data_IF_334918162211
#
_entry.id   IF_334918162211
#
_cell.length_a   1.000
_cell.length_b   1.000
_cell.length_c   1.000
_cell.angle_alpha   90.00
_cell.angle_beta   90.00
_cell.angle_gamma   90.00
#
_symmetry.space_group_name_H-M   'P 1'
#
loop_
_entity.id
_entity.type
_entity.pdbx_description
1 polymer ?
#
# COMPACT_ATOMS: atom_id res chain seq x y z
N UNK A 1 -6.38 -32.56 -3.05
CA UNK A 1 -6.07 -31.87 -2.21
C UNK A 1 -5.06 -30.70 -1.61
N UNK A 2 -3.96 -31.18 -1.74
CA UNK A 2 -2.52 -30.13 -1.49
C UNK A 2 -2.84 -29.11 -2.36
N UNK A 3 -2.94 -29.16 -3.78
CA UNK A 3 -2.92 -28.41 -4.83
C UNK A 3 -3.57 -26.97 -3.99
N UNK A 4 -4.95 -27.13 -3.67
CA UNK A 4 -5.85 -25.97 -2.99
C UNK A 4 -4.85 -25.05 -1.99
N UNK A 5 -4.53 -25.45 -1.15
CA UNK A 5 -3.53 -24.56 -0.12
C UNK A 5 -2.17 -24.16 -1.01
N UNK A 6 -1.74 -24.48 -2.05
CA UNK A 6 -0.44 -24.02 -3.00
C UNK A 6 -1.03 -23.11 -3.60
N UNK A 7 -2.68 -23.19 -3.97
CA UNK A 7 -2.76 -22.04 -5.11
C UNK A 7 -3.33 -20.69 -3.61
N UNK A 8 -3.73 -20.92 -2.60
CA UNK A 8 -4.11 -19.87 -1.83
C UNK A 8 -2.86 -19.31 -1.23
N UNK A 9 -1.24 -20.15 -1.47
CA UNK A 9 -0.31 -19.42 -1.22
C UNK A 9 0.48 -18.82 -2.03
N UNK A 10 -0.29 -19.04 -3.74
CA UNK A 10 0.52 -18.42 -4.82
C UNK A 10 -0.45 -17.25 -4.71
N UNK A 11 -1.53 -17.37 -4.71
CA UNK A 11 -2.73 -16.20 -4.67
C UNK A 11 -2.36 -14.93 -3.74
N UNK A 12 -2.13 -15.41 -2.68
CA UNK A 12 -1.53 -14.15 -1.21
C UNK A 12 -0.45 -13.33 -2.04
N UNK A 13 0.64 -14.17 -2.46
CA UNK A 13 1.92 -13.45 -3.26
C UNK A 13 0.76 -12.38 -4.19
N UNK A 14 0.92 -12.95 -5.11
CA UNK A 14 0.11 -12.76 -6.58
C UNK A 14 -0.87 -11.22 -6.33
N UNK A 15 -1.57 -11.56 -5.28
CA UNK A 15 -2.55 -10.85 -4.85
C UNK A 15 -1.90 -9.64 -4.36
N UNK A 16 -1.24 -9.10 -2.85
CA UNK A 16 -0.26 -8.44 -2.67
C UNK A 16 0.25 -7.33 -3.78
N UNK A 17 1.16 -8.88 -4.52
CA UNK A 17 2.13 -7.55 -5.39
C UNK A 17 1.68 -6.87 -6.90
N UNK A 18 0.84 -7.08 -7.12
CA UNK A 18 -0.56 -6.58 -7.94
C UNK A 18 -1.02 -5.43 -7.20
N UNK A 19 -1.23 -5.43 -6.31
CA UNK A 19 -1.87 -4.42 -5.18
C UNK A 19 -0.95 -2.85 -5.03
N UNK A 20 0.20 -3.69 -4.70
CA UNK A 20 1.53 -2.86 -4.45
C UNK A 20 1.64 -1.85 -5.80
N UNK A 21 1.82 -2.94 -6.73
CA UNK A 21 2.14 -2.91 -8.56
C UNK A 21 1.10 -1.47 -8.57
N UNK A 22 -0.56 -1.53 -8.95
CA UNK A 22 -1.36 -0.80 -9.01
C UNK A 22 -1.08 -0.01 -8.44
N UNK A 23 -0.91 0.19 -6.98
CA UNK A 23 -1.30 1.55 -6.25
C UNK A 23 0.00 2.28 -6.09
N UNK A 24 1.41 1.90 -6.41
CA UNK A 24 2.34 2.62 -6.90
C UNK A 24 2.40 3.30 -7.99
N UNK A 25 1.76 2.75 -8.92
CA UNK A 25 1.57 3.40 -10.31
C UNK A 25 1.13 4.13 -10.11
N UNK A 26 -0.23 4.80 -9.79
CA UNK A 26 -1.11 6.02 -9.50
C UNK A 26 -0.70 6.67 -8.51
N UNK A 27 -0.25 6.16 -6.94
CA UNK A 27 0.69 7.13 -6.66
C UNK A 27 1.65 7.94 -6.68
N UNK A 28 2.59 7.61 -7.81
CA UNK A 28 3.54 7.87 -8.43
C UNK A 28 3.52 8.93 -9.86
N UNK A 29 2.53 8.78 -10.45
CA UNK A 29 1.62 9.53 -11.44
C UNK A 29 1.08 10.75 -10.64
N UNK A 30 0.72 10.80 -9.66
CA UNK A 30 -0.06 11.51 -8.65
C UNK A 30 1.08 12.77 -8.13
N UNK A 31 2.09 11.92 -7.72
CA UNK A 31 3.27 12.44 -7.14
C UNK A 31 4.05 13.21 -8.00
N UNK A 32 3.91 13.14 -9.38
CA UNK A 32 4.64 13.98 -10.36
C UNK A 32 3.68 14.93 -10.78
N UNK A 33 2.46 14.67 -10.94
CA UNK A 33 2.16 15.86 -11.05
C UNK A 33 1.91 17.06 -9.74
N UNK A 34 1.89 16.34 -9.00
CA UNK A 34 2.52 17.75 -7.74
C UNK A 34 3.88 18.33 -7.97
N UNK A 35 4.76 17.17 -7.99
CA UNK A 35 5.95 18.19 -8.18
C UNK A 35 6.40 19.21 -9.41
N UNK A 36 5.72 19.05 -9.90
CA UNK A 36 5.20 19.77 -11.43
C UNK A 36 4.81 21.72 -10.94
N UNK A 37 4.00 21.61 -9.87
CA UNK A 37 3.01 22.45 -9.32
C UNK A 37 3.96 23.28 -8.11
N UNK A 38 4.98 21.99 -7.53
CA UNK A 38 5.87 22.43 -6.24
C UNK A 38 7.16 21.72 -5.94
N UNK A 39 8.31 21.90 -6.71
CA UNK A 39 9.29 21.39 -6.85
C UNK A 39 9.99 21.04 -5.20
N UNK A 40 9.67 22.15 -4.29
CA UNK A 40 10.40 21.98 -3.22
C UNK A 40 10.19 20.92 -2.71
N UNK A 41 9.42 20.57 -2.44
CA UNK A 41 8.76 19.28 -2.14
C UNK A 41 8.85 17.55 -2.23
N UNK A 42 9.62 17.53 -3.34
CA UNK A 42 10.13 16.43 -3.51
C UNK A 42 10.51 15.62 -2.81
N UNK A 43 10.71 15.44 -1.69
CA UNK A 43 11.04 14.42 -1.04
C UNK A 43 10.01 13.85 -0.58
N UNK A 44 8.73 14.44 0.03
CA UNK A 44 7.51 14.39 0.86
C UNK A 44 6.91 13.61 -0.46
N UNK A 45 6.51 13.87 -1.86
CA UNK A 45 5.91 13.23 -2.60
C UNK A 45 6.43 11.97 -3.03
N UNK A 46 7.74 11.43 -2.85
CA UNK A 46 8.41 10.53 -3.37
C UNK A 46 8.46 8.82 -2.01
N UNK A 47 8.29 9.78 -0.96
CA UNK A 47 7.97 9.08 0.54
C UNK A 47 6.37 8.50 0.28
N UNK A 48 5.51 9.52 -0.20
CA UNK A 48 3.93 9.39 -0.23
C UNK A 48 3.79 8.40 -1.40
N UNK A 49 4.81 8.17 -2.47
CA UNK A 49 4.38 7.57 -3.67
C UNK A 49 4.78 6.11 -3.24
N UNK A 50 6.04 5.85 -2.41
CA UNK A 50 6.39 4.39 -1.90
C UNK A 50 5.39 3.82 -0.92
N UNK A 51 4.31 4.39 -0.62
CA UNK A 51 3.76 3.93 0.82
C UNK A 51 3.12 2.64 0.07
N UNK A 52 2.31 2.55 -0.76
CA UNK A 52 1.46 1.22 -1.34
C UNK A 52 2.87 -0.02 -1.84
N UNK A 53 4.08 0.34 -1.67
CA UNK A 53 5.01 -0.46 -1.79
C UNK A 53 5.06 -1.77 -0.62
N UNK A 54 4.77 -1.16 0.26
CA UNK A 54 4.79 -2.00 1.43
C UNK A 54 4.25 -2.85 1.76
N UNK A 55 2.92 -2.67 1.32
CA UNK A 55 1.61 -4.14 0.67
C UNK A 55 2.48 -5.17 0.44
N UNK A 56 2.85 -4.95 -0.66
CA UNK A 56 3.90 -6.11 -1.56
C UNK A 56 4.77 -6.80 -0.34
N UNK A 57 5.48 -6.09 -0.07
CA UNK A 57 6.38 -6.73 1.44
C UNK A 57 5.69 -7.44 2.26
N UNK A 58 4.44 -6.87 2.65
CA UNK A 58 3.95 -7.73 3.90
C UNK A 58 3.23 -9.29 3.48
N UNK A 59 2.69 -9.07 1.74
CA UNK A 59 2.36 -10.60 1.21
C UNK A 59 3.17 -11.43 1.01
N UNK A 60 4.46 -10.97 0.87
CA UNK A 60 6.57 -11.39 0.46
C UNK A 60 6.52 -12.06 1.87
N UNK A 61 6.43 -11.17 3.01
CA UNK A 61 6.76 -11.25 4.04
C UNK A 61 5.85 -13.08 4.79
N UNK A 62 4.23 -12.62 4.65
CA UNK A 62 4.09 -13.76 4.84
C UNK A 62 3.84 -14.96 4.39
N UNK A 63 3.90 -14.72 2.59
CA UNK A 63 4.56 -16.39 2.15
C UNK A 63 5.70 -17.25 2.38
N UNK A 64 6.89 -16.23 3.05
CA UNK A 64 7.94 -16.97 3.62
C UNK A 64 7.73 -17.55 4.95
N UNK A 65 6.89 -17.05 5.36
CA UNK A 65 6.42 -17.85 6.82
C UNK A 65 5.58 -18.81 7.12
N UNK A 66 5.29 -19.15 6.04
CA UNK A 66 4.04 -20.39 5.62
C UNK A 66 5.26 -21.76 6.12
N UNK A 67 4.60 -22.03 6.56
CA UNK A 67 5.44 -24.25 6.36
C UNK A 67 4.39 -25.02 5.42
N UNK A 68 5.24 -25.57 4.48
CA UNK A 68 4.51 -26.60 3.40
C UNK A 68 4.06 -27.83 4.48
N UNK A 69 4.59 -28.28 5.45
CA UNK A 69 3.96 -29.15 6.01
C UNK A 69 2.77 -28.92 6.67
N UNK A 70 2.74 -27.81 7.30
CA UNK A 70 1.38 -27.75 7.65
C UNK A 70 0.19 -27.01 6.81
N UNK A 71 0.84 -26.81 5.36
CA UNK A 71 0.00 -26.45 4.17
C UNK A 71 -0.85 -27.91 3.85
N UNK A 72 -0.10 -28.85 3.72
CA UNK A 72 -0.28 -30.29 3.33
C UNK A 72 -1.28 -30.71 4.52
N UNK A 73 -1.26 -30.72 5.58
CA UNK A 73 -2.29 -30.81 7.00
C UNK A 73 -3.56 -30.21 6.53
N UNK A 74 -3.48 -28.83 6.33
CA UNK A 74 -4.73 -28.21 6.27
C UNK A 74 -4.46 -27.30 4.73
N UNK A 75 -5.09 -27.80 3.88
CA UNK A 75 -5.09 -27.04 2.56
C UNK A 75 -6.17 -26.21 2.21
N UNK A 76 -7.42 -26.47 2.76
CA UNK A 76 -8.90 -25.48 2.76
C UNK A 76 -8.80 -24.59 3.46
N UNK A 77 -8.07 -24.44 4.69
CA UNK A 77 -8.04 -23.49 5.52
C UNK A 77 -6.64 -22.78 5.40
N UNK A 78 -5.68 -23.03 4.87
CA UNK A 78 -4.46 -22.21 4.43
C UNK A 78 -4.40 -21.31 2.85
N UNK A 79 -5.85 -21.94 2.16
CA UNK A 79 -6.34 -21.78 1.48
C UNK A 79 -7.31 -20.46 1.41
N UNK A 80 -7.81 -20.18 2.67
CA UNK A 80 -8.77 -19.29 2.99
C UNK A 80 -7.73 -18.09 3.68
N UNK A 81 -6.82 -18.52 4.31
CA UNK A 81 -5.98 -17.23 4.73
C UNK A 81 -4.85 -16.26 4.03
N UNK A 82 -4.89 -17.48 2.78
CA UNK A 82 -3.90 -16.99 1.75
C UNK A 82 -4.78 -15.89 0.83
N UNK A 83 -6.13 -16.26 0.25
CA UNK A 83 -6.82 -15.19 0.03
C UNK A 83 -7.77 -14.37 0.61
N UNK A 84 -7.55 -14.47 2.29
CA UNK A 84 -7.58 -13.20 2.95
C UNK A 84 -6.81 -12.23 3.01
N UNK A 85 -5.72 -12.40 3.32
CA UNK A 85 -4.34 -11.66 3.20
C UNK A 85 -4.04 -11.37 1.80
N UNK A 86 -4.10 -11.79 0.79
CA UNK A 86 -4.11 -11.28 -0.54
C UNK A 86 -5.23 -10.54 -0.96
N UNK A 87 -6.19 -10.63 -0.39
CA UNK A 87 -7.36 -9.14 -0.56
C UNK A 87 -7.49 -8.25 0.28
N UNK A 88 -6.92 -8.58 1.25
CA UNK A 88 -6.48 -7.41 2.35
C UNK A 88 -5.25 -6.48 1.63
N UNK A 89 -4.33 -6.80 1.24
CA UNK A 89 -3.12 -6.48 0.84
C UNK A 89 -3.58 -5.47 -0.66
N UNK A 90 -4.76 -6.20 -1.56
CA UNK A 90 -4.93 -5.24 -2.20
C UNK A 90 -5.95 -4.68 -1.68
N UNK A 91 -7.11 -4.66 -0.83
CA UNK A 91 -7.60 -4.22 -0.84
C UNK A 91 -6.93 -2.58 -0.46
N UNK A 92 -5.88 -3.06 0.53
CA UNK A 92 -5.47 -1.60 1.32
C UNK A 92 -4.35 -0.49 0.54
N UNK A 93 -3.87 -1.36 -0.45
CA UNK A 93 -2.99 -0.62 -1.70
C UNK A 93 -3.87 0.41 -2.56
N UNK A 94 -5.12 -0.29 -2.74
CA UNK A 94 -6.32 0.72 -3.42
C UNK A 94 -7.09 1.50 -2.27
N UNK A 95 -6.81 1.57 -1.29
CA UNK A 95 -7.56 2.74 -0.30
C UNK A 95 -6.51 3.54 0.01
N UNK A 96 -5.16 3.49 0.08
CA UNK A 96 -4.21 4.69 0.15
C UNK A 96 -4.26 5.25 -1.50
N UNK A 97 -4.57 4.76 -2.61
CA UNK A 97 -4.84 5.77 -3.46
C UNK A 97 -6.25 6.39 -3.79
N UNK A 98 -6.83 6.33 -2.71
CA UNK A 98 -7.97 7.48 -2.52
C UNK A 98 -7.31 8.73 -1.71
N UNK A 99 -6.49 8.66 -0.52
CA UNK A 99 -5.92 9.21 -0.01
C UNK A 99 -5.07 10.09 -0.40
N UNK A 100 -3.96 9.65 -1.39
CA UNK A 100 -3.13 9.95 -2.36
C UNK A 100 -4.02 10.79 -3.46
N UNK A 101 -4.97 10.61 -3.88
CA UNK A 101 -5.69 11.45 -4.93
C UNK A 101 -5.39 13.20 -4.49
N UNK A 102 -4.86 13.63 -6.17
CA UNK A 102 -4.04 14.95 -5.91
C UNK A 102 -5.47 16.21 -4.98
N UNK A 103 -6.51 15.72 -4.92
CA UNK A 103 -7.17 16.37 -4.06
C UNK A 103 -7.51 16.44 -2.72
N UNK A 104 -7.08 15.25 -2.17
CA UNK A 104 -7.16 14.79 -0.30
C UNK A 104 -5.09 15.17 -0.52
N UNK A 105 -4.60 14.98 -1.05
CA UNK A 105 -2.50 15.60 -0.99
C UNK A 105 -2.63 16.70 -0.76
N UNK A 106 -3.61 17.32 -1.75
CA UNK A 106 -3.57 18.87 -1.42
C UNK A 106 -4.73 19.86 -0.26
N UNK A 107 -5.40 18.96 0.04
CA UNK A 107 -5.99 18.90 1.20
C UNK A 107 -5.19 19.27 2.86
N UNK A 108 -4.90 17.88 2.49
CA UNK A 108 -3.78 17.57 3.85
C UNK A 108 -2.25 18.69 3.71
N UNK A 109 -2.07 18.74 2.85
CA UNK A 109 -0.97 19.85 2.89
C UNK A 109 -0.97 20.98 2.85
N UNK A 110 -2.05 21.61 2.71
CA UNK A 110 -3.12 22.81 2.86
C UNK A 110 -3.27 22.68 4.22
N UNK A 111 -3.99 22.05 5.02
CA UNK A 111 -4.23 21.95 6.49
C UNK A 111 -3.01 21.70 7.54
N UNK A 112 -1.92 21.52 6.72
CA UNK A 112 -0.31 21.18 7.59
C UNK A 112 0.48 22.72 7.16
N UNK A 113 0.10 23.64 6.63
CA UNK A 113 0.32 24.78 6.48
C UNK A 113 -0.32 25.82 6.73
N UNK A 114 -1.84 25.86 6.76
CA UNK A 114 -2.50 26.60 8.07
C UNK A 114 -1.89 26.40 9.14
N UNK A 115 -1.87 25.25 9.62
CA UNK A 115 -0.91 25.14 11.23
C UNK A 115 0.07 25.54 11.46
N UNK A 116 1.30 25.53 10.55
CA UNK A 116 2.28 25.71 10.50
C UNK A 116 2.38 27.60 10.77
N UNK A 117 1.41 28.21 10.28
CA UNK A 117 1.46 30.05 9.97
C UNK A 117 0.82 30.28 10.98
N UNK A 118 -0.18 29.75 11.51
CA UNK A 118 -0.74 29.64 12.73
C UNK A 118 -0.09 29.38 13.69
N UNK A 119 0.57 28.64 14.47
CA UNK A 119 2.14 28.79 15.35
C UNK A 119 2.88 29.81 15.37
N UNK A 120 3.14 30.10 13.78
CA UNK A 120 4.42 31.37 13.93
C UNK A 120 3.47 32.59 14.54
N UNK A 121 2.22 32.98 13.66
CA UNK A 121 1.34 34.02 14.28
C UNK A 121 1.39 34.16 16.05
N UNK A 122 1.14 33.08 16.71
CA UNK A 122 1.18 32.90 18.26
C UNK A 122 2.11 33.03 18.54
N UNK A 123 3.39 33.33 18.01
CA UNK A 123 5.03 32.99 18.64
C UNK A 123 5.77 34.35 18.48
N UNK A 124 5.08 35.46 17.65
CA UNK A 124 4.90 36.83 17.41
C UNK A 124 4.62 37.95 18.11
#
# INVERSE_FOLDING_TARGET
MEFLGFLGWGLMLGLAGVGSAYGTTIAGNAAEGALKKNPGKSASYMILSALPATQGLYGFVAFLMWDKAAIAANPALYFGIGLAVGLVCLLSAITIRIKVSPRSAVAFVRSRFVEITTLRQIKN
#
